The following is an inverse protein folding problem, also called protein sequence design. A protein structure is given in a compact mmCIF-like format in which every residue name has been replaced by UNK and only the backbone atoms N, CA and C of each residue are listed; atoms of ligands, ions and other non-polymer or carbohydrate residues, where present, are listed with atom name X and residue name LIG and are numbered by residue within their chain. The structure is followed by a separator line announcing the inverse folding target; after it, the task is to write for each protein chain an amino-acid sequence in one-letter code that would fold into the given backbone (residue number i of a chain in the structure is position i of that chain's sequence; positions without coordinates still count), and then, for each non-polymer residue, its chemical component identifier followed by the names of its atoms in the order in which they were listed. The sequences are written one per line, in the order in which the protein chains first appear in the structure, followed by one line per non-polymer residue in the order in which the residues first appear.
data_IF_395679609382
#
_entry.id   IF_395679609382
#
_cell.length_a   1.000
_cell.length_b   1.000
_cell.length_c   1.000
_cell.angle_alpha   90.00
_cell.angle_beta   90.00
_cell.angle_gamma   90.00
#
_symmetry.space_group_name_H-M   'P 1'
#
loop_
_entity.id
_entity.type
_entity.pdbx_description
1 polymer ?
#
# COMPACT_ATOMS: atom_id res chain seq x y z
N UNK A 1 2.21 8.94 6.39
CA UNK A 1 3.61 8.66 5.86
C UNK A 1 3.56 7.23 5.22
N UNK A 2 4.26 7.12 4.34
CA UNK A 2 4.69 6.16 3.01
C UNK A 2 5.01 4.83 3.76
N UNK A 3 5.04 3.95 3.37
CA UNK A 3 5.02 2.37 3.21
C UNK A 3 6.98 2.33 3.71
N UNK A 4 7.74 3.28 2.49
CA UNK A 4 8.61 3.31 3.46
C UNK A 4 9.26 3.46 4.26
N UNK A 5 8.91 4.92 4.97
CA UNK A 5 9.19 5.41 6.08
C UNK A 5 8.91 4.82 7.14
N UNK A 6 7.28 4.31 7.19
CA UNK A 6 6.76 3.29 8.11
C UNK A 6 7.77 2.01 8.23
N UNK A 7 8.35 1.44 7.10
CA UNK A 7 9.26 0.64 7.34
C UNK A 7 10.60 0.53 8.19
N UNK A 8 11.18 1.60 7.77
CA UNK A 8 12.27 1.74 8.25
C UNK A 8 12.04 2.23 9.67
N UNK A 9 10.95 2.76 10.46
CA UNK A 9 10.91 3.41 11.78
C UNK A 9 10.72 1.90 12.27
N UNK A 10 10.34 0.66 11.83
CA UNK A 10 9.98 -0.49 13.29
C UNK A 10 11.04 -1.04 13.13
N UNK A 11 11.35 -0.95 14.40
CA UNK A 11 12.67 -2.04 15.30
C UNK A 11 12.73 -3.20 14.76
N UNK A 12 13.71 -4.09 14.44
CA UNK A 12 13.70 -5.19 13.85
C UNK A 12 13.33 -5.43 12.86
N UNK A 13 12.49 -4.94 11.93
CA UNK A 13 11.88 -4.93 10.59
C UNK A 13 11.87 -3.79 9.47
N UNK A 14 13.26 -3.62 9.63
CA UNK A 14 13.40 -2.20 8.58
C UNK A 14 14.01 -3.20 7.52
N UNK A 15 14.36 -4.54 7.12
CA UNK A 15 14.72 -4.67 6.31
C UNK A 15 12.97 -5.65 5.33
N UNK A 16 13.35 -5.17 4.15
CA UNK A 16 11.70 -5.78 3.13
C UNK A 16 11.55 -6.94 3.52
N UNK A 17 12.44 -8.30 3.50
CA UNK A 17 12.52 -9.25 4.01
C UNK A 17 11.23 -9.92 5.15
N UNK A 18 11.59 -8.89 6.77
CA UNK A 18 11.11 -8.90 7.99
C UNK A 18 9.95 -8.25 7.98
N UNK A 19 10.04 -6.97 7.12
CA UNK A 19 8.21 -6.31 7.12
C UNK A 19 7.31 -7.33 6.45
N UNK A 20 7.82 -8.02 5.23
CA UNK A 20 7.27 -8.60 3.95
C UNK A 20 6.18 -9.81 5.38
N UNK A 21 7.02 -10.36 5.88
CA UNK A 21 7.09 -11.52 7.19
C UNK A 21 5.58 -10.99 8.05
N UNK A 22 5.76 -10.02 8.66
CA UNK A 22 5.51 -8.83 9.82
C UNK A 22 4.04 -8.69 9.03
N UNK A 23 4.13 -7.81 8.05
CA UNK A 23 2.76 -7.63 7.36
C UNK A 23 1.90 -8.75 6.69
N UNK A 24 2.51 -9.71 6.08
CA UNK A 24 1.35 -10.62 5.57
C UNK A 24 1.09 -11.66 6.44
N UNK A 25 1.30 -11.39 7.33
CA UNK A 25 0.31 -11.99 8.62
C UNK A 25 -0.68 -11.40 8.67
N UNK A 26 -0.89 -9.70 8.93
CA UNK A 26 -2.20 -9.66 8.69
C UNK A 26 -3.05 -9.96 7.52
N UNK A 27 -2.33 -9.07 6.60
CA UNK A 27 -2.73 -9.44 5.16
C UNK A 27 -3.50 -10.84 4.59
N UNK A 28 -2.66 -11.71 5.04
CA UNK A 28 -3.28 -12.71 4.40
C UNK A 28 -4.38 -13.54 4.83
N UNK A 29 -4.85 -13.09 6.20
CA UNK A 29 -6.11 -13.02 6.60
C UNK A 29 -7.24 -12.38 5.76
N UNK A 30 -6.51 -11.71 4.96
CA UNK A 30 -7.92 -11.00 4.33
C UNK A 30 -7.43 -11.21 2.50
N UNK A 31 -6.77 -12.20 2.33
CA UNK A 31 -6.45 -13.26 1.48
C UNK A 31 -5.41 -12.05 0.25
N UNK A 32 -4.88 -11.25 0.87
CA UNK A 32 -3.98 -10.34 -0.05
C UNK A 32 -2.30 -10.37 0.77
N UNK A 33 -1.51 -10.12 -0.41
CA UNK A 33 0.19 -10.14 0.44
C UNK A 33 0.51 -9.62 -0.25
N UNK A 34 2.00 -9.67 -0.16
CA UNK A 34 2.78 -8.62 -0.80
C UNK A 34 4.10 -9.50 -0.55
N UNK A 35 4.55 -9.01 -1.83
CA UNK A 35 6.32 -9.86 -2.24
C UNK A 35 7.07 -8.95 -2.19
N UNK A 36 8.52 -9.40 -1.69
CA UNK A 36 9.67 -8.85 -1.47
C UNK A 36 9.54 -7.50 -2.74
N UNK A 37 9.49 -8.39 -4.44
CA UNK A 37 9.84 -7.70 -5.26
C UNK A 37 8.44 -5.97 -5.51
N UNK A 38 7.86 -6.53 -5.42
CA UNK A 38 6.40 -6.14 -5.39
C UNK A 38 6.70 -4.78 -3.60
N UNK A 39 6.48 -5.14 -2.98
CA UNK A 39 6.99 -3.81 -1.96
C UNK A 39 7.92 -2.95 -2.36
N UNK A 40 9.01 -3.95 -2.93
CA UNK A 40 10.24 -2.53 -3.78
C UNK A 40 9.47 -1.73 -4.63
N UNK A 41 8.41 -1.96 -5.63
CA UNK A 41 8.08 -1.35 -6.71
C UNK A 41 7.01 -0.20 -6.20
N UNK A 42 6.53 -0.78 -4.87
CA UNK A 42 5.46 0.10 -4.06
C UNK A 42 6.36 1.34 -3.34
N UNK A 43 7.52 0.81 -2.94
CA UNK A 43 8.07 2.02 -2.42
C UNK A 43 9.27 2.90 -3.25
N UNK A 44 9.46 2.43 -4.33
CA UNK A 44 9.46 3.24 -5.63
C UNK A 44 8.79 3.81 -6.31
N UNK A 45 7.14 3.58 -6.31
CA UNK A 45 6.33 4.40 -7.15
C UNK A 45 6.21 4.01 -8.46
N UNK A 46 6.74 2.62 -8.64
CA UNK A 46 6.76 2.25 -10.02
C UNK A 46 4.97 1.20 -10.27
N UNK A 47 4.50 1.02 -8.94
CA UNK A 47 2.92 0.47 -9.06
C UNK A 47 2.50 1.30 -7.88
N UNK A 48 1.14 1.43 -8.19
CA UNK A 48 0.47 1.31 -7.18
C UNK A 48 -0.40 0.68 -6.53
N UNK A 49 -1.25 0.35 -5.06
CA UNK A 49 -1.78 -0.90 -4.85
C UNK A 49 -3.19 -1.00 -5.26
N UNK A 50 -3.82 -1.80 -4.98
CA UNK A 50 -5.19 -2.55 -5.19
C UNK A 50 -5.74 -1.24 -4.29
N UNK A 51 -6.74 -0.80 -4.24
CA UNK A 51 -8.08 -0.02 -2.99
C UNK A 51 -7.81 -1.01 -2.37
N UNK A 52 -8.01 -2.43 -2.10
CA UNK A 52 -8.41 -3.43 -0.98
C UNK A 52 -7.06 -3.65 -0.20
N UNK A 53 -5.87 -3.39 -1.32
CA UNK A 53 -4.36 -3.93 -0.56
C UNK A 53 -4.11 -2.17 0.53
N UNK A 54 -4.38 -1.44 -0.17
CA UNK A 54 -4.12 0.14 0.66
C UNK A 54 -4.94 0.23 1.78
N UNK A 55 -5.91 -0.34 1.75
CA UNK A 55 -7.07 -0.26 3.11
C UNK A 55 -6.50 -1.47 3.95
N UNK A 56 -6.14 -2.56 3.41
CA UNK A 56 -5.61 -3.67 4.45
C UNK A 56 -4.50 -2.75 5.06
N UNK A 57 -3.48 -2.66 4.56
CA UNK A 57 -1.93 -1.81 4.72
C UNK A 57 -1.96 -0.46 5.94
N UNK A 58 -3.51 0.27 5.74
CA UNK A 58 -3.52 1.00 6.69
C UNK A 58 -3.61 0.91 8.21
N UNK A 59 -4.90 -0.60 8.06
CA UNK A 59 -5.27 -1.36 9.15
C UNK A 59 -4.29 -2.04 9.61
N UNK A 60 -3.48 -2.35 9.27
CA UNK A 60 -1.78 -3.54 9.46
C UNK A 60 -1.05 -2.43 10.58
N UNK A 61 -1.25 -0.96 10.10
CA UNK A 61 -0.18 -0.08 10.43
C UNK A 61 -0.64 0.61 11.59
N UNK A 62 -1.88 0.66 11.68
CA UNK A 62 -2.42 1.42 13.14
C UNK A 62 -3.33 2.75 12.42
N UNK A 63 -3.10 2.74 11.03
CA UNK A 63 -3.35 4.36 10.07
C UNK A 63 -2.39 4.99 10.29
N UNK A 64 -1.12 4.32 10.12
CA UNK A 64 0.26 4.94 9.73
C UNK A 64 0.17 5.82 8.43
N UNK A 65 0.58 4.65 7.57
CA UNK A 65 0.20 4.63 6.08
C UNK A 65 -1.65 4.36 5.65
N UNK A 66 -1.50 5.80 4.98
CA UNK A 66 -2.85 5.38 4.44
C UNK A 66 -3.43 5.84 3.38
N UNK A 67 -4.39 5.58 2.70
CA UNK A 67 -4.33 4.91 1.67
C UNK A 67 -4.15 6.01 0.84
N UNK A 68 -4.47 7.94 0.88
CA UNK A 68 -3.98 8.79 0.65
C UNK A 68 -2.89 9.14 0.55
N UNK A 69 -1.58 8.83 0.86
CA UNK A 69 0.13 8.57 0.87
C UNK A 69 0.42 7.53 -0.21
N UNK A 70 -0.60 7.00 -0.96
CA UNK A 70 0.08 5.92 -2.05
C UNK A 70 -0.07 7.19 -3.25
N UNK A 71 0.87 7.25 -4.13
CA UNK A 71 1.18 8.36 -4.99
C UNK A 71 0.28 7.81 -6.51
N UNK A 72 0.38 6.89 -6.49
CA UNK A 72 -0.56 6.27 -7.67
C UNK A 72 -2.09 5.89 -7.79
N UNK A 73 -2.57 5.61 -6.03
CA UNK A 73 -3.47 6.19 -5.57
C UNK A 73 -4.20 7.26 -5.83
N UNK A 74 -3.79 8.50 -5.57
CA UNK A 74 -3.94 10.02 -5.06
C UNK A 74 -3.88 10.15 -6.75
N UNK A 75 -3.54 9.89 -7.58
CA UNK A 75 -3.47 10.35 -9.12
C UNK A 75 -4.99 9.49 -9.32
N UNK A 76 -4.89 8.24 -9.15
CA UNK A 76 -6.14 7.73 -9.64
C UNK A 76 -7.25 8.24 -9.33
N UNK A 77 -7.80 9.13 -8.27
CA UNK A 77 -8.91 9.44 -7.97
C UNK A 77 -8.77 10.57 -8.38
N UNK A 78 -7.92 11.45 -9.04
CA UNK A 78 -8.46 12.62 -9.49
C UNK A 78 -8.94 12.75 -10.82
N UNK A 79 -8.55 11.58 -11.69
CA UNK A 79 -9.15 11.53 -12.61
C UNK A 79 -10.60 11.01 -12.84
N UNK A 80 -11.36 11.04 -12.32
CA UNK A 80 -12.53 10.58 -11.67
C UNK A 80 -13.69 11.54 -12.91
N UNK A 81 -12.70 11.77 -13.70
CA UNK A 81 -13.06 11.92 -14.24
C UNK A 81 -13.54 11.44 -15.03
N UNK A 82 -13.14 11.37 -14.51
CA UNK A 82 -13.09 10.43 -15.63
C UNK A 82 -13.93 10.19 -15.32
N UNK A 83 -14.04 10.45 -14.76
CA UNK A 83 -14.73 9.46 -15.29
C UNK A 83 -15.17 9.13 -15.11
N UNK A 84 -15.29 9.54 -14.87
CA UNK A 84 -15.68 9.04 -15.10
C UNK A 84 -16.10 8.81 -15.23
N UNK A 85 -16.10 8.50 -15.43
CA UNK A 85 -16.42 8.06 -15.89
C UNK A 85 -17.02 7.65 -15.60
N UNK A 86 -17.09 7.54 -15.97
CA UNK A 86 -17.26 7.19 -15.75
C UNK A 86 -18.04 7.33 -16.18
N UNK A 87 -18.29 7.11 -15.37
CA UNK A 87 -18.90 7.04 -15.87
C UNK A 87 -19.25 6.66 -16.42
N UNK A 88 -19.32 6.65 -16.33
CA UNK A 88 -19.75 6.84 -16.82
C UNK A 88 -20.50 6.15 -17.43
N UNK A 89 -20.63 6.65 -17.34
CA UNK A 89 -21.11 5.93 -17.51
C UNK A 89 -21.38 5.80 -17.57
#
# INVERSE_FOLDING_TARGET
MNIRDFRESLPGRTTRVAFCCWVNEYLNQRRLNISIPYLRDLEGGRTAPSLALAIAVEDATGGKVKVRDWPGLHKGRTNKKRSHYVVAL
#
